data_IF_301366836461
#
_entry.id   IF_301366836461
#
_cell.length_a   1.000
_cell.length_b   1.000
_cell.length_c   1.000
_cell.angle_alpha   90.00
_cell.angle_beta   90.00
_cell.angle_gamma   90.00
#
_symmetry.space_group_name_H-M   'P 1'
#
loop_
_entity.id
_entity.type
_entity.pdbx_description
1 polymer ?
#
# COMPACT_ATOMS: atom_id res chain seq x y z
N UNK A 1 -16.83 13.77 -8.70
CA UNK A 1 -15.79 13.56 -8.44
C UNK A 1 -14.60 12.06 -8.81
N UNK A 2 -13.92 12.54 -9.23
CA UNK A 2 -12.71 10.92 -9.12
C UNK A 2 -12.38 10.64 -8.32
N UNK A 3 -13.08 9.01 -7.70
CA UNK A 3 -12.55 8.47 -6.27
C UNK A 3 -11.10 8.22 -6.42
N UNK A 4 -10.08 8.52 -5.75
CA UNK A 4 -8.67 8.01 -5.82
C UNK A 4 -8.59 6.42 -5.52
N UNK A 5 -7.52 6.02 -6.24
CA UNK A 5 -7.10 4.50 -5.93
C UNK A 5 -6.34 4.27 -5.02
N UNK A 6 -6.36 4.28 -4.08
CA UNK A 6 -4.56 4.10 -2.76
C UNK A 6 -4.06 2.80 -2.90
N UNK A 7 -2.39 3.34 -3.11
CA UNK A 7 -1.74 2.01 -3.00
C UNK A 7 -0.82 1.88 -1.64
N UNK A 8 -1.13 1.63 -0.61
CA UNK A 8 -0.35 1.22 0.34
C UNK A 8 1.05 -0.10 0.10
N UNK A 9 2.01 1.02 0.40
CA UNK A 9 3.11 0.60 -0.24
C UNK A 9 4.51 0.37 0.64
N UNK A 10 4.99 -0.65 1.29
CA UNK A 10 5.85 -1.13 1.66
C UNK A 10 7.13 -0.71 0.89
N UNK A 11 8.38 -1.06 1.26
CA UNK A 11 10.13 -0.29 0.81
C UNK A 11 10.40 -1.87 1.01
N UNK A 12 11.05 -2.28 1.92
CA UNK A 12 11.90 -3.11 2.14
C UNK A 12 11.08 -4.88 1.57
N UNK A 13 11.87 -5.45 1.01
CA UNK A 13 10.78 -6.93 0.06
C UNK A 13 9.74 -6.35 -1.04
N UNK A 14 9.77 -4.54 -1.43
CA UNK A 14 8.93 -4.14 -2.58
C UNK A 14 9.52 -3.75 -3.27
N UNK A 15 10.31 -2.07 -2.90
CA UNK A 15 11.26 -1.38 -3.31
C UNK A 15 12.90 -1.90 -3.84
N UNK A 16 12.95 -3.28 -2.82
CA UNK A 16 14.44 -3.65 -3.48
C UNK A 16 14.22 -4.80 -2.74
N UNK A 17 14.97 -5.89 -3.02
CA UNK A 17 15.37 -7.07 -1.85
C UNK A 17 15.78 -6.82 -0.12
N UNK A 18 15.01 -7.59 0.47
CA UNK A 18 15.21 -7.48 1.88
C UNK A 18 16.68 -8.09 2.02
N UNK A 19 17.32 -7.36 2.78
CA UNK A 19 18.67 -7.37 3.10
C UNK A 19 19.74 -7.00 1.93
N UNK A 20 19.47 -6.64 1.39
CA UNK A 20 20.22 -6.06 0.23
C UNK A 20 20.13 -4.24 0.02
N UNK A 21 21.28 -3.88 -0.89
CA UNK A 21 21.38 -1.88 -0.77
C UNK A 21 19.89 -1.38 -1.13
N UNK A 22 19.56 -0.42 -0.08
CA UNK A 22 18.50 0.46 -0.45
C UNK A 22 18.76 1.50 -1.60
N UNK A 23 18.72 0.59 -2.55
CA UNK A 23 19.08 1.59 -4.38
C UNK A 23 17.25 1.49 -5.31
N UNK A 24 16.64 1.28 -4.49
CA UNK A 24 15.18 1.20 -5.16
C UNK A 24 14.85 0.83 -6.39
N UNK A 25 15.72 0.10 -6.95
CA UNK A 25 15.46 -0.54 -8.34
C UNK A 25 14.24 -1.16 -8.60
N UNK A 26 13.77 -1.48 -7.88
CA UNK A 26 12.43 -1.96 -8.18
C UNK A 26 10.90 -0.58 -8.55
N UNK A 27 11.17 0.39 -8.06
CA UNK A 27 10.86 1.87 -7.98
C UNK A 27 9.88 1.84 -9.54
N UNK A 28 11.09 1.96 -10.53
CA UNK A 28 10.39 2.21 -11.94
C UNK A 28 9.75 1.38 -12.43
N UNK A 29 9.82 -0.09 -12.11
CA UNK A 29 8.58 -0.77 -12.71
C UNK A 29 7.06 -0.35 -11.84
N UNK A 30 7.17 -0.03 -10.47
CA UNK A 30 5.89 0.47 -9.55
C UNK A 30 5.14 1.55 -10.14
N UNK A 31 6.31 2.96 -10.52
CA UNK A 31 5.93 3.86 -10.88
C UNK A 31 5.71 3.51 -12.54
N UNK A 32 6.44 3.28 -13.52
CA UNK A 32 5.36 2.75 -14.60
C UNK A 32 4.09 2.20 -14.76
N UNK A 33 3.68 1.10 -13.90
CA UNK A 33 1.89 1.21 -13.45
C UNK A 33 1.47 2.06 -13.04
N UNK A 34 1.79 2.85 -11.87
CA UNK A 34 1.23 4.58 -11.15
C UNK A 34 0.83 5.27 -12.51
N UNK A 35 1.81 5.31 -13.69
CA UNK A 35 1.47 6.31 -14.94
C UNK A 35 0.23 6.19 -15.37
N UNK A 36 0.05 5.41 -15.65
CA UNK A 36 -1.18 4.58 -16.50
C UNK A 36 -2.07 4.56 -15.41
N UNK A 37 -2.11 4.99 -14.39
CA UNK A 37 -3.47 5.39 -13.46
C UNK A 37 -3.58 6.75 -12.94
N UNK A 38 -3.86 8.13 -13.59
CA UNK A 38 -4.00 8.67 -12.80
C UNK A 38 -4.44 9.39 -11.79
N UNK A 39 -5.67 8.59 -11.33
CA UNK A 39 -6.06 8.52 -10.30
C UNK A 39 -5.37 7.61 -8.73
N UNK A 40 -4.51 7.16 -9.29
CA UNK A 40 -3.78 6.15 -8.27
C UNK A 40 -2.95 6.92 -7.10
N UNK A 41 -2.63 6.93 -6.19
CA UNK A 41 -2.06 7.42 -5.02
C UNK A 41 -1.64 6.65 -4.09
N UNK A 42 -0.28 7.05 -3.86
CA UNK A 42 0.98 6.12 -3.26
C UNK A 42 0.57 6.77 -1.49
N UNK A 43 0.69 5.68 -0.73
CA UNK A 43 0.51 6.12 0.85
C UNK A 43 1.65 5.31 1.59
N UNK A 44 2.84 5.62 1.93
CA UNK A 44 3.51 5.04 2.19
C UNK A 44 3.34 4.45 3.76
N UNK A 45 3.40 2.71 4.04
CA UNK A 45 2.86 1.68 4.58
C UNK A 45 4.54 0.86 5.30
N UNK A 46 5.11 1.41 5.55
CA UNK A 46 6.88 0.94 6.01
C UNK A 46 6.97 1.69 7.14
N UNK A 47 7.60 0.87 8.05
CA UNK A 47 8.55 1.34 9.39
C UNK A 47 9.50 2.21 8.99
N UNK A 48 9.51 2.64 7.33
CA UNK A 48 10.79 4.19 7.16
C UNK A 48 10.35 5.35 7.40
N UNK A 49 8.69 5.06 7.47
CA UNK A 49 8.19 6.79 8.03
C UNK A 49 8.63 6.49 9.48
N UNK A 50 8.88 6.16 10.38
CA UNK A 50 9.62 6.09 11.94
C UNK A 50 11.21 6.70 11.76
N UNK A 51 11.96 6.48 10.71
CA UNK A 51 13.40 6.71 10.61
C UNK A 51 13.55 7.83 10.17
N UNK A 52 12.61 8.09 9.10
CA UNK A 52 12.84 9.57 7.75
C UNK A 52 11.31 10.19 8.26
N UNK A 53 11.84 11.91 7.64
CA UNK A 53 10.43 12.63 7.48
C UNK A 53 10.37 12.18 6.00
N UNK A 54 8.72 12.43 5.96
CA UNK A 54 7.84 12.31 4.58
C UNK A 54 8.62 12.45 3.24
N UNK A 55 9.04 13.73 3.32
CA UNK A 55 10.27 14.49 2.20
C UNK A 55 11.12 13.80 1.97
N UNK A 56 11.74 13.07 3.07
CA UNK A 56 13.53 12.76 2.74
C UNK A 56 12.48 11.14 2.02
N UNK A 57 11.24 10.96 2.54
CA UNK A 57 10.96 9.49 1.72
C UNK A 57 10.48 9.73 0.11
N UNK A 58 9.54 10.60 -0.02
CA UNK A 58 8.80 11.16 -1.67
C UNK A 58 10.39 11.62 -1.99
N UNK A 59 11.68 11.80 -1.65
CA UNK A 59 12.35 12.23 -2.41
C UNK A 59 12.98 11.15 -3.17
N UNK A 60 12.64 9.88 -3.28
CA UNK A 60 13.34 8.46 -3.49
C UNK A 60 12.18 8.22 -4.82
N UNK A 61 11.34 8.61 -4.75
CA UNK A 61 10.39 8.65 -5.54
C UNK A 61 10.95 9.63 -7.47
N UNK A 62 10.97 9.29 -8.44
CA UNK A 62 10.68 10.57 -9.75
C UNK A 62 9.37 11.30 -9.83
N UNK A 63 10.40 12.43 -10.18
CA UNK A 63 9.73 14.01 -9.91
C UNK A 63 8.30 13.79 -9.92
N UNK A 64 7.96 12.96 -11.70
CA UNK A 64 6.22 13.00 -11.37
C UNK A 64 5.68 12.50 -11.02
N UNK A 65 6.04 11.67 -9.96
CA UNK A 65 5.38 10.44 -9.11
C UNK A 65 5.34 10.87 -7.70
N UNK A 66 6.34 11.80 -7.32
CA UNK A 66 6.19 12.72 -5.76
C UNK A 66 4.73 13.54 -5.63
N UNK A 67 4.67 14.16 -6.70
CA UNK A 67 3.14 14.72 -6.04
C UNK A 67 1.82 14.02 -6.02
N UNK A 68 2.27 12.19 -6.46
CA UNK A 68 1.44 11.37 -6.47
C UNK A 68 1.53 10.39 -4.81
N UNK A 69 2.41 10.66 -4.21
CA UNK A 69 2.60 10.17 -2.60
C UNK A 69 2.09 11.49 -1.97
N UNK A 70 1.09 10.97 -1.23
CA UNK A 70 0.12 11.69 -0.62
C UNK A 70 0.14 11.70 0.68
N UNK A 71 1.09 10.99 1.60
CA UNK A 71 1.44 10.72 2.42
C UNK A 71 2.05 9.37 3.18
N UNK A 72 1.93 8.80 4.13
CA UNK A 72 2.42 7.98 5.68
C UNK A 72 1.11 7.24 6.19
N UNK A 73 1.30 6.05 6.35
CA UNK A 73 0.09 5.58 7.54
C UNK A 73 0.31 6.11 8.91
N UNK A 74 -0.27 6.07 9.84
CA UNK A 74 -0.43 6.37 11.18
C UNK A 74 0.43 5.48 12.07
N UNK A 75 1.10 5.20 12.52
CA UNK A 75 1.69 4.50 13.91
C UNK A 75 0.88 3.99 14.76
N UNK A 76 0.47 2.62 14.74
CA UNK A 76 -0.30 2.08 15.88
C UNK A 76 0.86 1.42 16.67
N UNK A 77 0.36 1.65 18.13
CA UNK A 77 1.25 0.71 19.16
C UNK A 77 0.32 -0.36 19.68
N UNK A 78 0.66 -1.68 18.75
CA UNK A 78 0.17 -2.62 19.38
C UNK A 78 0.39 -3.18 20.70
N UNK A 79 -0.50 -3.15 21.98
CA UNK A 79 -0.16 -3.48 23.29
C UNK A 79 -0.11 -5.38 23.64
N UNK A 80 -0.38 -5.80 22.61
CA UNK A 80 -0.35 -7.38 22.88
C UNK A 80 0.30 -8.14 21.79
N UNK A 81 1.06 -9.64 20.80
CA UNK A 81 1.73 -9.78 20.09
C UNK A 81 0.29 -10.25 19.00
N UNK A 82 -0.95 -10.67 19.70
CA UNK A 82 -1.51 -11.15 18.57
C UNK A 82 -2.47 -9.45 17.76
N UNK A 83 -2.15 -8.72 18.80
CA UNK A 83 -2.12 -7.44 17.61
C UNK A 83 -1.25 -6.97 16.62
N UNK A 84 -0.08 -7.81 16.59
CA UNK A 84 0.81 -7.53 15.11
C UNK A 84 0.29 -7.60 13.98
N UNK A 85 -0.96 -9.17 14.20
CA UNK A 85 -1.35 -9.41 12.91
C UNK A 85 -2.21 -8.96 12.58
N UNK A 86 -2.19 -8.54 10.75
CA UNK A 86 -3.25 -7.22 9.97
C UNK A 86 -2.33 -5.52 10.79
N UNK A 87 -1.41 -5.69 11.50
CA UNK A 87 -1.42 -4.48 11.86
C UNK A 87 -1.02 -3.16 10.62
N UNK A 88 -0.35 -3.45 9.85
CA UNK A 88 -0.56 -2.36 8.63
C UNK A 88 -1.67 -1.97 7.91
N UNK A 89 -2.64 -3.13 7.69
CA UNK A 89 -4.12 -3.20 7.55
C UNK A 89 -5.00 -2.39 7.99
N UNK A 90 -4.53 -2.43 9.20
CA UNK A 90 -5.52 -1.34 10.18
C UNK A 90 -4.71 -0.30 10.43
N UNK A 91 -3.58 0.06 10.62
CA UNK A 91 -2.96 1.59 9.96
C UNK A 91 -3.23 2.06 8.74
N UNK A 92 -3.70 1.36 8.05
CA UNK A 92 -4.18 2.03 6.51
C UNK A 92 -6.00 1.83 6.71
N UNK A 93 -6.32 1.65 7.26
CA UNK A 93 -7.83 2.10 7.28
C UNK A 93 -7.75 3.22 8.42
N UNK A 94 -6.76 3.10 9.23
CA UNK A 94 -7.37 4.28 9.94
C UNK A 94 -6.94 5.28 9.29
N UNK A 95 -5.80 5.56 8.21
CA UNK A 95 -5.53 6.54 6.92
C UNK A 95 -7.16 6.63 6.23
N UNK A 96 -7.38 5.70 5.75
CA UNK A 96 -8.98 6.10 5.09
C UNK A 96 -9.74 6.12 5.41
N UNK A 97 -10.12 6.26 6.67
CA UNK A 97 -10.83 6.80 7.96
C UNK A 97 -11.21 8.50 7.79
N UNK A 98 -9.55 9.05 7.42
CA UNK A 98 -9.38 10.36 7.77
C UNK A 98 -9.35 10.86 6.67
N UNK A 99 -9.04 10.01 5.92
CA UNK A 99 -8.92 10.94 3.93
C UNK A 99 -10.55 10.62 3.32
N UNK A 100 -11.27 9.26 3.56
CA UNK A 100 -12.25 9.04 2.34
C UNK A 100 -13.66 9.14 4.00
N UNK A 101 -14.64 9.73 2.46
CA UNK A 101 -16.16 10.08 3.48
C UNK A 101 -16.71 8.52 3.80
N UNK A 102 -16.70 7.53 3.01
CA UNK A 102 -16.69 6.50 2.76
C UNK A 102 -15.71 5.08 2.63
N UNK A 103 -15.07 4.16 3.85
CA UNK A 103 -14.27 3.64 3.85
C UNK A 103 -14.96 2.10 2.86
N UNK A 104 -15.99 1.75 2.78
CA UNK A 104 -16.37 0.69 2.59
C UNK A 104 -16.17 0.72 0.82
N UNK A 105 -16.45 1.88 0.53
CA UNK A 105 -16.57 1.89 -1.06
C UNK A 105 -15.23 2.69 -1.61
N UNK A 106 -14.27 2.56 -0.08
CA UNK A 106 -12.96 3.03 -1.26
C UNK A 106 -12.02 2.12 -1.52
N UNK A 107 -11.34 2.58 -2.69
CA UNK A 107 -10.28 2.07 -3.83
C UNK A 107 -8.96 1.69 -3.25
N UNK A 108 -8.36 0.62 -3.09
CA UNK A 108 -7.13 0.20 -1.76
C UNK A 108 -6.68 -0.90 -2.60
N UNK A 109 -5.35 -1.12 -2.51
CA UNK A 109 -4.64 -2.36 -2.07
C UNK A 109 -2.87 -1.93 -1.80
N UNK A 110 -2.79 -2.86 -1.49
CA UNK A 110 -1.54 -2.76 -0.84
C UNK A 110 -0.42 -3.63 -1.57
N UNK A 111 1.25 -2.92 -1.62
CA UNK A 111 2.11 -3.98 -2.00
C UNK A 111 3.20 -4.18 -0.62
N UNK A 112 3.31 -5.46 -0.69
CA UNK A 112 3.91 -5.91 0.70
C UNK A 112 4.05 -7.20 0.55
N UNK A 113 5.73 -7.09 1.17
CA UNK A 113 6.55 -8.70 1.44
C UNK A 113 5.67 -9.71 2.21
N UNK A 114 5.66 -9.05 3.38
CA UNK A 114 5.09 -9.28 5.13
C UNK A 114 3.38 -9.73 4.81
N UNK A 115 3.02 -11.20 4.73
CA UNK A 115 1.43 -11.45 4.64
C UNK A 115 0.86 -11.31 5.62
N UNK A 116 1.46 -11.88 6.88
CA UNK A 116 1.12 -11.29 8.02
C UNK A 116 0.33 -9.97 8.31
N UNK A 117 0.78 -8.74 7.68
CA UNK A 117 0.45 -7.48 7.69
C UNK A 117 -0.97 -6.98 7.34
N UNK A 118 -2.06 -7.95 6.46
CA UNK A 118 -2.78 -7.37 5.90
C UNK A 118 -3.52 -8.56 5.86
N UNK A 119 -4.75 -8.91 6.37
CA UNK A 119 -5.94 -9.84 6.68
C UNK A 119 -6.63 -10.25 5.27
N UNK A 120 -7.05 -9.00 4.43
CA UNK A 120 -7.60 -8.67 3.07
C UNK A 120 -6.81 -9.14 2.34
N UNK A 121 -6.53 -9.97 1.78
CA UNK A 121 -5.77 -10.87 0.93
C UNK A 121 -5.70 -10.63 -0.54
N UNK A 122 -7.45 -10.40 -0.87
CA UNK A 122 -7.75 -10.24 -2.38
C UNK A 122 -7.37 -8.51 -2.50
N UNK A 123 -6.63 -7.69 -1.45
CA UNK A 123 -6.42 -6.64 -1.98
C UNK A 123 -4.93 -6.49 -1.68
N UNK A 124 -3.80 -7.72 -1.23
CA UNK A 124 -2.80 -7.39 -1.42
C UNK A 124 -2.11 -7.89 -2.98
N UNK A 125 -0.86 -7.27 -3.25
CA UNK A 125 0.01 -7.78 -4.11
C UNK A 125 1.27 -8.08 -3.24
N UNK A 126 1.35 -9.76 -3.07
CA UNK A 126 2.50 -10.55 -2.24
C UNK A 126 3.53 -10.31 -2.80
N UNK A 127 4.28 -9.70 -2.54
CA UNK A 127 5.97 -9.66 -3.38
C UNK A 127 6.85 -10.73 -2.68
N UNK A 128 7.36 -11.31 -3.60
CA UNK A 128 8.73 -11.90 -2.83
C UNK A 128 9.94 -11.37 -2.70
N UNK A 129 10.08 -11.41 -0.88
CA UNK A 129 10.76 -10.34 -0.55
C UNK A 129 12.36 -10.40 -0.92
N UNK A 130 12.93 -11.88 -1.70
CA UNK A 130 13.96 -11.72 -1.90
C UNK A 130 14.11 -11.24 -3.79
N UNK A 131 13.23 -10.64 -4.05
CA UNK A 131 12.70 -10.26 -5.64
C UNK A 131 13.05 -8.91 -5.57
N UNK A 132 11.89 -8.44 -4.48
CA UNK A 132 10.99 -7.11 -4.87
C UNK A 132 10.10 -7.23 -5.84
N UNK A 133 9.35 -6.30 -5.89
CA UNK A 133 8.55 -6.23 -7.22
C UNK A 133 8.54 -6.04 -7.94
N UNK A 134 8.09 -7.24 -8.93
CA UNK A 134 8.68 -7.90 -10.18
C UNK A 134 7.21 -7.77 -11.52
N UNK A 135 7.58 -8.00 -12.83
CA UNK A 135 6.86 -7.57 -13.59
C UNK A 135 5.59 -8.35 -13.48
N UNK A 136 5.23 -9.98 -13.07
CA UNK A 136 4.35 -10.60 -12.76
C UNK A 136 3.35 -9.71 -11.48
N UNK A 137 3.68 -8.82 -10.58
CA UNK A 137 3.12 -7.73 -9.41
C UNK A 137 2.87 -6.50 -10.73
N UNK A 138 3.72 -6.16 -11.31
CA UNK A 138 2.83 -5.52 -12.36
C UNK A 138 1.69 -5.37 -13.11
N UNK A 139 2.03 -6.98 -13.65
CA UNK A 139 0.61 -7.24 -14.03
C UNK A 139 -0.48 -7.32 -13.00
N UNK A 140 -0.43 -7.71 -12.21
CA UNK A 140 -1.35 -8.12 -10.66
C UNK A 140 -1.57 -6.38 -10.39
N UNK A 141 -1.02 -5.98 -10.05
CA UNK A 141 -1.15 -4.68 -9.78
C UNK A 141 -2.34 -3.78 -11.05
N UNK A 142 -1.85 -4.00 -12.15
CA UNK A 142 -2.85 -3.17 -13.43
C UNK A 142 -4.15 -3.88 -13.23
N UNK A 143 -4.46 -5.35 -13.28
CA UNK A 143 -5.46 -5.96 -13.13
C UNK A 143 -6.10 -5.05 -11.94
N UNK A 144 -5.62 -5.04 -11.02
CA UNK A 144 -6.40 -4.71 -9.33
C UNK A 144 -6.63 -3.25 -9.82
N UNK A 145 -6.22 -2.26 -10.64
CA UNK A 145 -6.14 -0.64 -10.41
C UNK A 145 -7.51 -0.83 -11.60
N UNK A 146 -7.35 -1.49 -12.63
CA UNK A 146 -8.15 -1.51 -13.82
C UNK A 146 -9.65 -2.12 -13.08
N UNK A 147 -9.71 -3.17 -11.77
CA UNK A 147 -11.22 -3.37 -11.39
C UNK A 147 -11.47 -2.34 -10.79
N UNK A 148 -10.57 -1.56 -9.79
CA UNK A 148 -10.87 -0.42 -9.02
C UNK A 148 -11.92 1.12 -10.23
N UNK A 149 -10.99 1.10 -11.34
CA UNK A 149 -11.94 1.98 -12.22
C UNK A 149 -13.14 1.38 -12.47
N UNK A 150 -12.91 0.28 -13.29
CA UNK A 150 -14.36 -0.35 -13.57
C UNK A 150 -15.54 -0.46 -12.46
N UNK A 151 -15.13 0.07 -11.30
CA UNK A 151 -16.35 -0.17 -10.01
C UNK A 151 -15.61 -1.13 -9.00
N UNK A 152 -14.90 -0.84 -8.00
CA UNK A 152 -14.40 -2.00 -7.09
C UNK A 152 -15.49 -2.84 -6.43
N UNK A 153 -15.18 -4.12 -5.98
CA UNK A 153 -16.00 -4.84 -5.60
C UNK A 153 -15.79 -4.80 -4.18
N UNK A 154 -17.27 -4.55 -3.97
CA UNK A 154 -17.85 -4.36 -2.52
C UNK A 154 -16.80 -5.34 -1.58
N UNK A 155 -16.16 -4.27 -0.37
CA UNK A 155 -14.80 -5.44 1.07
C UNK A 155 -16.39 -5.82 1.55
N UNK A 156 -16.26 -7.30 1.16
CA UNK A 156 -16.96 -8.34 2.18
C UNK A 156 -16.71 -7.84 3.72
N UNK A 157 -16.98 -7.98 4.54
CA UNK A 157 -16.56 -7.66 6.30
C UNK A 157 -15.77 -8.97 6.45
N UNK A 158 -14.77 -8.99 6.95
CA UNK A 158 -14.33 -10.19 7.40
C UNK A 158 -15.37 -11.21 8.23
N UNK A 159 -15.68 -12.43 7.94
CA UNK A 159 -16.63 -13.21 8.74
C UNK A 159 -16.83 -13.07 10.06
N UNK A 160 -15.45 -13.05 10.96
CA UNK A 160 -15.15 -12.89 12.30
C UNK A 160 -15.20 -11.39 12.70
N UNK A 161 -16.10 -10.69 12.88
CA UNK A 161 -16.83 -9.62 14.02
C UNK A 161 -15.45 -9.09 14.64
N UNK A 162 -14.54 -8.05 14.45
CA UNK A 162 -13.99 -7.42 15.20
C UNK A 162 -14.59 -5.89 14.33
N UNK A 163 -15.29 -5.31 15.34
CA UNK A 163 -16.36 -4.03 15.47
C UNK A 163 -15.08 -3.12 15.16
N UNK A 164 -15.13 -2.46 13.91
CA UNK A 164 -14.38 -1.21 14.34
C UNK A 164 -15.04 -0.20 15.36
N UNK A 165 -14.63 -0.17 15.89
CA UNK A 165 -15.00 0.52 17.38
C UNK A 165 -13.89 1.04 17.99
#
# INVERSE_FOLDING_TARGET
MSKYSYIFMDFDGVTHPWGEAEDFRCLPTIEAVVREFDEARIVIASDWRMLFSLSKLVARFAPDIRPRVIGATPHLIPKKGAELHGLREREAMLWLSQHEADISTAAWCALDDAPGNWLTRSRLILTDFKRGFTDEDAAALRRMLTAFRSGAPAIEPPRSALRWA
#
